data_IF_201083378612
#
_entry.id   IF_201083378612
#
_cell.length_a   1.000
_cell.length_b   1.000
_cell.length_c   1.000
_cell.angle_alpha   90.00
_cell.angle_beta   90.00
_cell.angle_gamma   90.00
#
_symmetry.space_group_name_H-M   'P 1'
#
loop_
_entity.id
_entity.type
_entity.pdbx_description
1 polymer ?
#
# COMPACT_ATOMS: atom_id res chain seq x y z
N UNK A 1 3.99 -7.80 -12.87
CA UNK A 1 3.74 -7.15 -13.69
C UNK A 1 5.22 -6.78 -13.31
N UNK A 2 6.39 -5.98 -14.15
CA UNK A 2 7.62 -5.00 -13.71
C UNK A 2 6.80 -3.91 -14.63
N UNK A 3 6.96 -2.99 -13.27
CA UNK A 3 6.27 -1.43 -14.19
C UNK A 3 7.19 -1.16 -15.66
N UNK A 4 8.58 -0.98 -15.28
CA UNK A 4 9.48 -0.36 -16.36
C UNK A 4 9.49 -1.67 -17.77
N UNK A 5 9.21 -2.85 -17.14
CA UNK A 5 8.90 -3.57 -18.92
C UNK A 5 7.94 -4.04 -19.46
N UNK A 6 6.85 -3.51 -18.86
CA UNK A 6 5.92 -4.22 -18.71
C UNK A 6 5.01 -5.41 -19.25
N UNK A 7 6.31 -6.70 -18.58
CA UNK A 7 6.21 -8.14 -18.70
C UNK A 7 5.94 -8.40 -17.32
N UNK A 8 4.94 -9.09 -17.54
CA UNK A 8 4.43 -10.31 -16.44
C UNK A 8 5.87 -11.42 -16.02
N UNK A 9 5.96 -11.79 -14.91
CA UNK A 9 6.80 -12.63 -14.16
C UNK A 9 6.19 -13.64 -12.82
N UNK A 10 6.85 -14.49 -12.82
CA UNK A 10 6.61 -15.02 -11.26
C UNK A 10 7.06 -13.98 -10.31
N UNK A 11 6.16 -13.76 -9.34
CA UNK A 11 6.53 -12.89 -8.56
C UNK A 11 7.56 -13.55 -7.14
N UNK A 12 8.74 -12.94 -7.84
CA UNK A 12 9.81 -13.17 -6.58
C UNK A 12 10.03 -12.11 -5.91
N UNK A 13 10.49 -12.56 -4.69
CA UNK A 13 10.58 -11.47 -3.13
C UNK A 13 12.36 -11.37 -3.45
N UNK A 14 12.99 -10.10 -2.99
CA UNK A 14 11.99 -8.75 -3.27
C UNK A 14 10.96 -8.47 -4.51
N UNK A 15 10.56 -7.73 -4.16
CA UNK A 15 9.63 -7.01 -5.69
C UNK A 15 9.92 -6.25 -6.23
N UNK A 16 10.43 -5.86 -7.09
CA UNK A 16 10.75 -4.71 -7.69
C UNK A 16 10.70 -3.50 -6.83
N UNK A 17 11.59 -2.87 -6.81
CA UNK A 17 11.87 -1.20 -6.00
C UNK A 17 12.44 -1.44 -4.94
N UNK A 18 12.81 -2.22 -4.27
CA UNK A 18 13.18 -2.45 -3.08
C UNK A 18 14.85 -1.92 -3.03
N UNK A 19 15.40 -1.31 -2.49
CA UNK A 19 16.64 -1.38 -2.52
C UNK A 19 17.82 -2.33 -1.74
N UNK A 20 18.25 -3.02 -2.34
CA UNK A 20 18.89 -3.96 -1.79
C UNK A 20 20.40 -3.28 -1.54
N UNK A 21 21.37 -3.04 -0.96
CA UNK A 21 22.24 -2.40 -1.11
C UNK A 21 23.29 -3.39 -0.15
N UNK A 22 22.74 -4.78 -0.16
CA UNK A 22 24.05 -5.64 0.13
C UNK A 22 22.99 -6.85 0.27
N UNK A 23 23.08 -7.92 -0.60
CA UNK A 23 22.39 -9.43 -0.85
C UNK A 23 22.43 -10.45 0.63
N UNK A 24 23.22 -9.89 1.78
CA UNK A 24 23.51 -10.58 3.06
C UNK A 24 22.60 -9.90 3.53
N UNK A 25 22.45 -8.90 3.43
CA UNK A 25 21.52 -7.92 4.62
C UNK A 25 20.29 -8.28 5.00
N UNK A 26 20.00 -9.30 6.07
CA UNK A 26 18.57 -9.70 5.95
C UNK A 26 17.39 -9.15 6.91
N UNK A 27 18.23 -7.56 6.60
CA UNK A 27 17.20 -6.83 7.70
C UNK A 27 16.27 -6.23 6.32
N UNK A 28 16.84 -6.19 4.78
CA UNK A 28 16.00 -5.70 4.20
C UNK A 28 15.04 -7.00 3.14
N UNK A 29 15.40 -8.20 3.69
CA UNK A 29 14.50 -9.03 2.66
C UNK A 29 13.45 -9.36 2.65
N UNK A 30 12.84 -8.98 1.99
CA UNK A 30 11.24 -9.26 1.27
C UNK A 30 9.93 -7.96 1.70
N UNK A 31 8.94 -8.13 0.61
CA UNK A 31 7.93 -7.54 0.63
C UNK A 31 7.12 -8.30 1.42
N UNK A 32 5.60 -7.08 1.88
CA UNK A 32 4.35 -7.75 2.07
C UNK A 32 3.58 -8.36 1.42
N UNK A 33 3.97 -7.84 -0.47
CA UNK A 33 3.24 -8.55 -1.41
C UNK A 33 3.03 -10.48 -1.30
N UNK A 34 4.46 -10.98 -1.86
CA UNK A 34 4.13 -12.36 -1.87
C UNK A 34 4.05 -13.09 -0.62
N UNK A 35 4.31 -12.60 0.64
CA UNK A 35 3.52 -13.41 1.88
C UNK A 35 2.05 -13.02 1.36
N UNK A 36 1.46 -11.66 1.18
CA UNK A 36 -0.02 -11.54 1.21
C UNK A 36 -1.01 -12.52 0.07
N UNK A 37 -0.48 -12.54 -1.19
CA UNK A 37 -0.49 -13.38 -1.86
C UNK A 37 -0.34 -14.65 -1.92
N UNK A 38 0.53 -15.29 -1.29
CA UNK A 38 0.75 -16.27 -1.45
C UNK A 38 -0.43 -17.03 0.20
N UNK A 39 -0.84 -15.99 0.83
CA UNK A 39 -1.90 -16.65 1.82
C UNK A 39 -3.70 -16.55 1.04
N UNK A 40 -3.65 -15.59 0.16
CA UNK A 40 -4.80 -15.23 -0.41
C UNK A 40 -5.23 -16.47 -1.58
N UNK A 41 -3.62 -17.36 -2.33
CA UNK A 41 -3.77 -18.08 -3.54
C UNK A 41 -4.56 -19.12 -3.35
N UNK A 42 -4.82 -19.91 -2.14
CA UNK A 42 -5.45 -21.04 -1.99
C UNK A 42 -6.78 -20.92 -1.68
N UNK A 43 -6.85 -19.55 -1.33
CA UNK A 43 -8.49 -19.26 -1.07
C UNK A 43 -9.04 -19.51 -2.45
N UNK A 44 -8.30 -18.25 -3.17
CA UNK A 44 -9.07 -17.67 -4.86
C UNK A 44 -9.37 -18.73 -5.58
N UNK A 45 -7.87 -19.40 -5.84
CA UNK A 45 -7.22 -21.16 -6.23
C UNK A 45 -7.63 -20.67 -8.09
N UNK A 46 -7.55 -19.27 -8.25
CA UNK A 46 -6.94 -18.47 -9.67
C UNK A 46 -5.75 -17.62 -9.99
N UNK A 47 -4.90 -17.64 -10.76
CA UNK A 47 -3.44 -17.28 -10.46
C UNK A 47 -3.70 -15.13 -10.36
N UNK A 48 -2.81 -14.85 -9.42
CA UNK A 48 -2.83 -13.74 -9.07
C UNK A 48 -1.96 -12.85 -9.89
N UNK A 49 -2.43 -11.43 -10.27
CA UNK A 49 -1.60 -10.37 -10.95
C UNK A 49 -1.30 -9.33 -9.93
N UNK A 50 -0.12 -8.84 -9.56
CA UNK A 50 -0.26 -7.91 -9.17
C UNK A 50 1.15 -7.14 -9.83
N UNK A 51 0.82 -5.75 -9.68
CA UNK A 51 1.96 -4.73 -10.42
C UNK A 51 2.87 -3.77 -9.06
N UNK A 52 3.64 -3.51 -9.02
CA UNK A 52 4.21 -3.07 -7.48
C UNK A 52 5.14 -1.33 -8.25
N UNK A 53 4.29 -0.36 -7.67
CA UNK A 53 4.90 0.69 -8.23
C UNK A 53 5.20 1.81 -7.15
N UNK A 54 5.29 1.23 -6.09
CA UNK A 54 5.46 1.70 -4.80
C UNK A 54 7.00 2.37 -4.90
N UNK A 55 7.33 4.22 -3.80
CA UNK A 55 8.27 4.60 -4.17
C UNK A 55 8.25 4.95 -2.35
N UNK A 56 9.47 4.52 -2.40
CA UNK A 56 9.83 4.62 -0.39
C UNK A 56 10.09 6.35 -0.27
N UNK A 57 9.63 6.36 1.42
CA UNK A 57 9.90 7.74 1.92
C UNK A 57 9.17 8.98 1.15
N UNK A 58 7.99 8.56 0.23
CA UNK A 58 7.08 9.59 -0.29
C UNK A 58 6.06 10.32 0.28
N UNK A 59 6.00 11.87 0.35
CA UNK A 59 3.86 12.06 1.15
C UNK A 59 3.49 11.95 -0.23
N UNK A 60 2.21 12.31 0.05
CA UNK A 60 1.16 12.50 -1.10
C UNK A 60 1.00 13.22 -1.82
N UNK A 61 1.62 14.57 -1.50
CA UNK A 61 2.18 15.70 -2.29
C UNK A 61 2.72 15.07 -3.54
N UNK A 62 3.56 14.23 -3.24
CA UNK A 62 4.33 13.71 -4.54
C UNK A 62 3.98 12.54 -5.85
N UNK A 63 2.20 12.42 -5.32
CA UNK A 63 1.05 11.56 -5.91
C UNK A 63 0.24 12.18 -6.45
N UNK A 64 0.59 13.85 -6.60
CA UNK A 64 -0.59 14.54 -7.08
C UNK A 64 -0.14 14.62 -8.80
N UNK A 65 -1.34 15.33 -9.01
CA UNK A 65 -1.70 14.93 -10.89
C UNK A 65 -0.23 16.36 -10.70
N UNK A 66 0.27 15.68 -12.61
CA UNK A 66 1.54 16.67 -12.60
C UNK A 66 2.87 16.00 -11.87
N UNK A 67 3.14 15.60 -10.82
CA UNK A 67 4.03 14.52 -10.32
C UNK A 67 4.88 13.47 -11.10
N UNK A 68 5.60 13.17 -11.30
CA UNK A 68 6.20 12.00 -11.26
C UNK A 68 5.85 10.63 -11.27
N UNK A 69 5.23 10.30 -9.61
CA UNK A 69 4.94 9.33 -9.25
C UNK A 69 3.68 8.77 -9.64
N UNK A 70 2.67 10.33 -9.63
CA UNK A 70 1.29 10.32 -10.51
C UNK A 70 1.17 9.16 -11.79
N UNK A 71 2.40 10.05 -13.14
CA UNK A 71 2.69 9.65 -14.03
C UNK A 71 3.15 8.01 -14.35
N UNK A 72 3.90 7.59 -13.37
CA UNK A 72 4.27 6.02 -13.09
C UNK A 72 3.43 5.05 -12.60
N UNK A 73 2.41 5.77 -11.70
CA UNK A 73 1.16 5.20 -11.45
C UNK A 73 -0.01 5.11 -12.57
N UNK A 74 -0.18 6.51 -13.82
CA UNK A 74 -1.13 6.25 -14.33
C UNK A 74 -0.48 5.25 -15.62
N UNK A 75 0.68 5.26 -15.79
CA UNK A 75 1.04 4.54 -16.60
C UNK A 75 1.08 2.77 -16.38
N UNK A 76 1.14 2.50 -15.48
CA UNK A 76 1.25 1.36 -15.07
C UNK A 76 -0.11 0.86 -15.08
N UNK A 77 -1.07 1.70 -14.26
CA UNK A 77 -3.07 1.31 -14.65
C UNK A 77 -3.38 1.19 -16.35
N UNK A 78 -2.68 2.22 -16.85
CA UNK A 78 -3.23 2.25 -18.28
C UNK A 78 -2.60 0.98 -18.75
N UNK A 79 -1.77 0.32 -18.74
CA UNK A 79 -0.92 -0.68 -19.61
C UNK A 79 -1.66 -1.83 -19.06
N UNK A 80 -2.01 -2.30 -17.89
CA UNK A 80 -2.73 -3.28 -17.38
C UNK A 80 -4.02 -3.61 -17.30
N UNK A 81 -4.84 -2.04 -17.95
CA UNK A 81 -6.40 -2.01 -18.30
C UNK A 81 -6.77 -2.30 -16.97
N UNK A 82 -7.62 -3.44 -16.83
CA UNK A 82 -9.20 -3.79 -16.15
C UNK A 82 -8.09 -4.33 -14.46
N UNK A 83 -7.94 -3.74 -13.57
CA UNK A 83 -7.74 -4.22 -12.19
C UNK A 83 -8.90 -4.72 -11.42
N UNK A 84 -8.64 -5.25 -10.39
CA UNK A 84 -9.14 -5.47 -9.21
C UNK A 84 -9.58 -4.51 -8.02
N UNK A 85 -8.19 -4.08 -7.54
CA UNK A 85 -8.28 -3.04 -6.45
C UNK A 85 -6.73 -2.35 -6.96
N UNK A 86 -7.04 -1.08 -5.91
CA UNK A 86 -5.97 -0.49 -6.00
C UNK A 86 -5.05 -0.61 -4.33
N UNK A 87 -3.86 -0.87 -4.22
CA UNK A 87 -3.92 -1.46 -2.68
C UNK A 87 -2.98 0.06 -2.09
N UNK A 88 -3.35 0.70 -1.19
CA UNK A 88 -2.56 1.99 -0.90
C UNK A 88 -2.02 2.06 0.82
N UNK A 89 -0.80 1.77 0.50
CA UNK A 89 0.24 1.64 1.68
C UNK A 89 1.54 3.17 2.36
N UNK A 90 0.39 4.06 2.66
CA UNK A 90 1.36 5.02 2.67
C UNK A 90 0.55 6.31 4.01
N UNK A 91 1.69 7.03 4.34
CA UNK A 91 1.46 7.90 5.55
C UNK A 91 2.18 8.27 6.22
N UNK A 92 3.93 7.82 5.98
CA UNK A 92 4.71 8.12 7.66
C UNK A 92 5.26 9.64 6.86
N UNK A 93 5.47 9.59 5.93
CA UNK A 93 6.04 11.27 5.46
C UNK A 93 5.01 12.20 5.18
N UNK A 94 3.81 12.18 5.50
CA UNK A 94 2.67 13.07 5.72
C UNK A 94 2.37 13.15 7.42
N UNK A 95 3.00 12.21 8.13
CA UNK A 95 3.19 12.54 9.67
C UNK A 95 4.31 13.64 9.79
N UNK A 96 5.57 13.15 8.90
CA UNK A 96 6.85 13.62 8.84
C UNK A 96 6.37 15.12 8.68
N UNK A 97 5.97 15.46 7.98
CA UNK A 97 5.79 16.69 7.26
C UNK A 97 4.35 17.91 7.67
N UNK A 98 3.93 16.87 9.00
CA UNK A 98 2.79 17.11 9.92
C UNK A 98 1.50 17.85 9.40
N UNK A 99 1.63 17.44 8.16
CA UNK A 99 0.04 17.97 7.15
C UNK A 99 -1.59 17.84 7.83
N UNK A 100 -2.14 18.24 8.40
CA UNK A 100 -3.57 17.97 8.43
C UNK A 100 -4.58 16.87 8.08
N UNK A 101 -5.21 16.27 9.05
CA UNK A 101 -6.27 15.72 8.56
C UNK A 101 -6.98 15.58 6.84
N UNK A 102 -7.49 16.80 7.19
CA UNK A 102 -8.23 17.23 5.88
C UNK A 102 -7.75 17.54 4.57
N UNK A 103 -6.26 17.73 4.54
CA UNK A 103 -5.08 17.80 3.85
C UNK A 103 -4.82 16.70 3.24
N UNK A 104 -4.48 15.67 4.24
CA UNK A 104 -4.21 14.49 3.71
C UNK A 104 -5.60 13.63 2.71
N UNK A 105 -6.52 13.30 3.19
CA UNK A 105 -7.87 13.25 2.59
C UNK A 105 -8.12 13.97 1.73
N UNK A 106 -8.25 14.73 1.41
CA UNK A 106 -8.32 15.95 0.18
C UNK A 106 -7.21 15.03 -1.43
N UNK A 107 -5.83 15.18 -0.77
CA UNK A 107 -5.18 15.09 -1.56
C UNK A 107 -5.54 13.41 -1.92
N UNK A 108 -5.72 12.49 -1.07
CA UNK A 108 -5.84 11.07 -1.88
C UNK A 108 -7.22 11.06 -2.98
N UNK A 109 -8.42 11.39 -2.37
CA UNK A 109 -9.59 11.81 -3.22
C UNK A 109 -8.85 12.37 -4.55
N UNK A 110 -7.84 13.58 -4.34
CA UNK A 110 -7.88 14.20 -5.96
C UNK A 110 -6.96 13.16 -6.45
N UNK A 111 -5.95 12.20 -5.78
CA UNK A 111 -4.90 11.28 -6.78
C UNK A 111 -5.79 10.34 -7.05
N UNK A 112 -7.01 9.88 -6.66
CA UNK A 112 -8.16 9.05 -7.29
C UNK A 112 -8.92 9.77 -7.97
N UNK A 113 -9.46 10.71 -7.56
CA UNK A 113 -10.16 11.44 -9.22
C UNK A 113 -10.04 11.45 -10.28
N UNK A 114 -8.43 11.73 -10.27
CA UNK A 114 -7.25 12.50 -11.49
C UNK A 114 -7.33 11.28 -12.06
N UNK A 115 -7.25 10.16 -11.42
CA UNK A 115 -6.35 8.59 -12.29
C UNK A 115 -7.45 8.11 -12.61
N UNK A 116 -8.95 7.72 -12.26
CA UNK A 116 -10.21 7.72 -12.84
C UNK A 116 -10.47 8.52 -13.52
N UNK A 117 -10.34 9.54 -13.77
CA UNK A 117 -10.52 10.30 -14.96
C UNK A 117 -9.74 10.68 -16.36
N UNK A 118 -8.61 9.51 -16.11
CA UNK A 118 -7.88 9.39 -17.01
C UNK A 118 -7.58 7.79 -17.89
N UNK A 119 -8.06 7.11 -16.43
CA UNK A 119 -8.08 5.49 -17.46
C UNK A 119 -9.66 5.45 -17.17
N UNK A 120 -10.07 6.42 -17.33
CA UNK A 120 -11.84 6.22 -18.03
C UNK A 120 -12.49 5.17 -17.60
N UNK A 121 -12.36 4.52 -16.18
CA UNK A 121 -12.66 3.51 -15.06
C UNK A 121 -12.42 3.90 -13.58
N UNK A 122 -13.53 3.25 -12.83
CA UNK A 122 -13.66 3.51 -11.67
C UNK A 122 -12.87 1.88 -10.61
N UNK A 123 -12.08 2.07 -10.12
CA UNK A 123 -11.67 0.99 -9.31
C UNK A 123 -11.60 1.16 -7.63
N UNK A 124 -11.55 0.16 -6.72
CA UNK A 124 -12.24 0.21 -5.40
C UNK A 124 -10.54 0.33 -5.23
N UNK A 125 -10.67 1.49 -3.37
CA UNK A 125 -9.03 1.91 -3.05
C UNK A 125 -9.01 0.96 -1.81
N UNK A 126 -7.96 0.82 -1.27
CA UNK A 126 -7.65 -0.10 -0.15
C UNK A 126 -6.46 0.78 0.69
N UNK A 127 -7.17 2.11 1.35
CA UNK A 127 -5.78 2.43 1.91
C UNK A 127 -5.35 1.61 3.62
N UNK A 128 -4.52 1.51 3.35
CA UNK A 128 -3.90 1.09 4.96
C UNK A 128 -3.66 1.89 5.97
N UNK A 129 -3.38 2.11 7.20
CA UNK A 129 -3.36 2.34 8.30
C UNK A 129 -1.63 2.34 8.65
N UNK A 130 -0.85 2.75 7.94
CA UNK A 130 0.60 2.67 7.81
C UNK A 130 1.37 4.13 8.02
N UNK A 131 1.41 4.23 9.25
CA UNK A 131 1.51 5.52 9.78
C UNK A 131 2.30 5.11 11.09
N UNK A 132 2.92 4.36 11.19
CA UNK A 132 4.10 3.95 12.63
C UNK A 132 5.48 3.98 11.79
N UNK A 133 6.28 4.85 12.81
CA UNK A 133 7.57 4.93 12.25
C UNK A 133 8.58 5.08 13.90
N UNK A 134 8.79 4.60 14.89
CA UNK A 134 8.74 4.90 16.32
C UNK A 134 10.53 5.38 16.59
N UNK A 135 11.32 5.07 15.39
CA UNK A 135 12.60 5.24 15.57
C UNK A 135 13.24 6.29 14.74
N UNK A 136 12.05 7.18 14.03
CA UNK A 136 12.43 8.46 12.99
C UNK A 136 11.46 9.64 13.96
N UNK A 137 9.97 9.28 14.28
CA UNK A 137 9.37 10.37 15.44
C UNK A 137 8.77 9.39 15.92
N UNK A 138 8.11 10.41 16.81
CA UNK A 138 6.79 9.67 17.98
C UNK A 138 5.93 11.09 17.85
N UNK A 139 5.10 10.92 16.85
CA UNK A 139 4.04 12.12 16.56
C UNK A 139 2.49 11.42 16.99
N UNK A 140 2.00 11.02 18.28
CA UNK A 140 0.74 10.50 17.73
C UNK A 140 -0.26 11.61 17.62
N UNK A 141 -0.56 12.89 17.88
CA UNK A 141 -1.39 13.76 17.30
C UNK A 141 -1.17 13.46 15.72
N UNK A 142 -0.27 13.76 15.10
CA UNK A 142 -0.05 13.95 13.48
C UNK A 142 -0.82 12.44 13.46
N UNK A 143 -0.09 11.23 13.61
CA UNK A 143 -0.35 9.47 12.79
C UNK A 143 -1.90 9.57 13.37
N UNK A 144 -2.01 10.20 14.47
CA UNK A 144 -4.04 9.92 14.64
C UNK A 144 -4.97 10.91 13.85
N UNK A 145 -4.42 11.91 13.37
CA UNK A 145 -4.96 12.93 12.20
C UNK A 145 -4.99 12.07 10.94
N UNK A 146 -3.91 11.68 10.26
CA UNK A 146 -3.53 10.85 9.15
C UNK A 146 -4.57 9.36 9.19
N UNK A 147 -4.45 8.63 10.55
CA UNK A 147 -5.48 7.64 11.03
C UNK A 147 -6.65 7.83 10.59
N UNK A 148 -7.29 8.92 11.39
CA UNK A 148 -8.69 9.46 11.20
C UNK A 148 -8.75 9.74 9.75
N UNK A 149 -8.28 10.58 8.88
CA UNK A 149 -8.50 10.50 7.18
C UNK A 149 -8.67 8.84 6.80
N UNK A 150 -7.67 8.34 6.96
CA UNK A 150 -7.92 6.84 6.26
C UNK A 150 -9.21 6.32 6.88
N UNK A 151 -9.64 6.65 8.17
CA UNK A 151 -11.18 5.81 8.84
C UNK A 151 -12.15 6.97 7.61
N UNK A 152 -12.68 8.30 7.82
CA UNK A 152 -13.06 8.87 7.25
C UNK A 152 -13.08 8.34 5.35
N UNK A 153 -11.91 7.67 4.84
CA UNK A 153 -11.82 7.56 2.93
C UNK A 153 -12.57 6.01 2.92
N UNK A 154 -12.27 5.12 4.33
CA UNK A 154 -13.10 3.75 4.38
C UNK A 154 -14.39 4.11 4.53
N UNK A 155 -15.48 4.75 4.50
CA UNK A 155 -16.24 5.40 4.68
C UNK A 155 -17.25 6.21 3.51
N UNK A 156 -16.24 6.28 2.06
CA UNK A 156 -16.20 7.44 1.12
C UNK A 156 -16.92 6.34 -0.12
N UNK A 157 -17.30 6.46 -1.22
CA UNK A 157 -17.52 5.61 -2.01
C UNK A 157 -16.39 5.34 -2.96
N UNK A 158 -16.11 4.21 -3.56
CA UNK A 158 -14.47 3.95 -4.22
C UNK A 158 -13.90 3.92 -3.34
N UNK A 159 -14.10 3.63 -2.01
CA UNK A 159 -12.88 3.18 -1.25
C UNK A 159 -13.35 1.97 -0.36
N UNK A 160 -12.42 1.13 0.14
CA UNK A 160 -12.90 0.10 1.16
C UNK A 160 -11.71 -0.59 2.88
N UNK A 161 -11.98 -0.84 3.41
CA UNK A 161 -10.82 -0.81 4.14
C UNK A 161 -9.82 -1.96 3.67
N UNK A 162 -8.64 -1.13 3.77
CA UNK A 162 -7.04 -1.43 4.08
C UNK A 162 -6.87 -2.37 5.29
N UNK A 163 -5.86 -2.54 5.49
CA UNK A 163 -5.17 -3.28 6.83
C UNK A 163 -5.03 -1.98 8.17
N UNK A 164 -4.61 -2.50 9.03
CA UNK A 164 -4.04 -1.87 10.14
C UNK A 164 -2.68 -2.17 10.34
N UNK A 165 -1.50 -2.03 9.94
CA UNK A 165 -0.57 -2.37 9.73
C UNK A 165 0.29 -1.05 11.46
N UNK A 166 -0.02 -0.56 11.91
CA UNK A 166 0.60 0.04 12.35
C UNK A 166 0.52 -0.79 14.07
N UNK A 167 -0.39 -1.92 13.95
CA UNK A 167 -0.78 -2.83 15.03
C UNK A 167 0.68 -3.59 15.34
N UNK A 168 1.16 -3.59 14.17
CA UNK A 168 2.60 -4.52 14.21
C UNK A 168 3.55 -3.80 14.72
N UNK A 169 3.81 -3.23 16.03
CA UNK A 169 4.75 -2.48 16.57
C UNK A 169 5.38 -3.47 17.30
N UNK A 170 6.34 -3.27 18.07
CA UNK A 170 7.72 -3.62 18.30
C UNK A 170 8.57 -3.93 17.86
N UNK A 171 9.64 -2.64 18.00
CA UNK A 171 11.06 -2.69 17.89
C UNK A 171 12.13 -3.86 18.26
N UNK A 172 12.64 -4.80 17.18
CA UNK A 172 13.18 -6.03 17.77
C UNK A 172 12.07 -7.27 17.35
N UNK A 173 10.79 -7.10 16.88
CA UNK A 173 10.36 -8.17 16.55
C UNK A 173 9.23 -7.78 15.23
N UNK A 174 8.94 -6.91 15.59
CA UNK A 174 7.75 -6.83 13.63
C UNK A 174 9.00 -5.50 12.84
N UNK A 175 9.29 -4.67 14.10
CA UNK A 175 10.06 -3.43 13.18
C UNK A 175 11.46 -3.41 13.88
N UNK A 176 12.14 -3.47 12.44
CA UNK A 176 13.60 -3.92 12.47
C UNK A 176 14.25 -2.83 13.83
N UNK A 177 15.66 -2.91 14.31
CA UNK A 177 15.68 -2.13 15.53
C UNK A 177 17.05 -1.54 15.00
N UNK A 178 17.49 -1.00 13.69
CA UNK A 178 18.34 -0.43 13.21
C UNK A 178 17.78 1.30 12.69
N UNK A 179 19.02 1.86 13.57
CA UNK A 179 18.34 3.50 13.14
C UNK A 179 18.26 3.67 11.30
N UNK A 180 18.63 2.65 10.53
CA UNK A 180 18.77 3.36 9.21
C UNK A 180 18.28 2.05 8.15
N UNK A 181 16.94 1.13 9.20
CA UNK A 181 16.03 0.31 8.47
C UNK A 181 14.93 0.15 9.18
N UNK A 182 14.10 1.11 9.35
CA UNK A 182 12.94 1.65 9.59
C UNK A 182 11.62 0.76 9.39
N UNK A 183 11.57 -0.18 8.82
CA UNK A 183 10.80 -0.80 8.13
C UNK A 183 10.47 -2.17 8.78
N UNK A 184 9.60 -2.94 8.15
CA UNK A 184 9.11 -4.44 9.07
C UNK A 184 10.69 -4.95 8.95
N UNK A 185 10.47 -5.71 9.39
CA UNK A 185 11.44 -7.51 9.66
C UNK A 185 10.96 -8.25 8.64
N UNK A 186 11.36 -9.29 8.69
CA UNK A 186 11.17 -10.19 7.38
C UNK A 186 9.58 -10.71 8.09
N UNK A 187 9.66 -11.30 9.19
CA UNK A 187 8.37 -11.52 10.46
C UNK A 187 7.14 -10.50 10.31
N UNK A 188 7.46 -9.60 10.55
CA UNK A 188 6.79 -7.89 10.45
C UNK A 188 6.14 -8.13 9.15
N UNK A 189 7.17 -8.45 7.87
CA UNK A 189 6.48 -8.18 6.45
C UNK A 189 5.62 -9.47 6.08
N UNK A 190 5.50 -10.73 6.85
CA UNK A 190 5.00 -12.12 6.57
C UNK A 190 3.85 -11.40 7.38
N UNK A 191 3.78 -10.70 8.68
CA UNK A 191 2.07 -10.57 9.22
C UNK A 191 1.71 -9.44 8.39
N UNK A 192 2.24 -8.42 8.38
CA UNK A 192 1.76 -7.55 7.19
C UNK A 192 0.97 -8.09 6.24
N UNK A 193 1.58 -8.89 5.34
CA UNK A 193 1.12 -9.66 4.39
C UNK A 193 -0.02 -10.47 4.93
N UNK A 194 -0.27 -11.13 5.87
CA UNK A 194 -1.58 -11.73 6.49
C UNK A 194 -2.64 -10.46 6.20
N UNK A 195 -2.29 -9.45 6.83
CA UNK A 195 -3.70 -8.36 7.06
C UNK A 195 -3.99 -7.93 5.81
N UNK A 196 -3.06 -7.98 5.13
CA UNK A 196 -3.51 -7.33 3.38
C UNK A 196 -4.08 -8.70 3.14
N UNK A 197 -3.81 -10.09 2.97
CA UNK A 197 -4.44 -10.90 2.77
C UNK A 197 -5.94 -10.97 3.19
N UNK A 198 -6.34 -10.57 4.18
CA UNK A 198 -7.40 -10.22 5.16
C UNK A 198 -8.41 -9.41 4.65
N UNK A 199 -7.70 -8.65 4.21
CA UNK A 199 -8.42 -7.24 3.57
C UNK A 199 -8.60 -7.29 2.21
N UNK A 200 -8.04 -8.04 1.40
CA UNK A 200 -8.32 -8.48 0.20
C UNK A 200 -9.29 -9.07 -0.20
N UNK A 201 -9.59 -10.55 1.14
CA UNK A 201 -10.32 -11.63 1.15
C UNK A 201 -11.64 -10.57 1.60
N UNK A 202 -11.70 -10.04 2.09
CA UNK A 202 -13.25 -9.47 2.86
C UNK A 202 -13.63 -8.21 1.08
N UNK A 203 -12.66 -7.63 1.07
CA UNK A 203 -13.21 -7.14 -0.53
C UNK A 203 -13.94 -8.02 -1.54
N UNK A 204 -12.88 -8.75 -2.02
CA UNK A 204 -13.72 -9.67 -2.51
C UNK A 204 -14.78 -10.71 -2.60
N UNK A 205 -15.09 -10.84 -1.22
CA UNK A 205 -16.50 -11.69 -0.34
C UNK A 205 -17.50 -10.12 -0.80
N UNK A 206 -17.24 -9.17 -0.86
CA UNK A 206 -18.10 -7.82 -0.46
C UNK A 206 -18.60 -7.38 -1.90
N UNK A 207 -18.11 -8.06 -2.84
CA UNK A 207 -17.97 -7.77 -4.06
C UNK A 207 -19.00 -8.80 -4.06
N UNK A 208 -18.60 -9.80 -4.52
CA UNK A 208 -20.03 -11.30 -4.59
C UNK A 208 -21.06 -11.10 -4.34
N UNK A 209 -21.26 -10.60 -2.83
CA UNK A 209 -22.19 -10.30 -2.25
C UNK A 209 -23.61 -9.15 -2.76
N UNK A 210 -23.08 -8.35 -3.63
CA UNK A 210 -23.75 -6.84 -4.47
C UNK A 210 -23.59 -7.46 -5.58
N UNK A 211 -23.46 -8.69 -5.98
CA UNK A 211 -23.57 -9.17 -7.67
C UNK A 211 -24.55 -10.04 -7.94
N UNK A 212 -25.06 -11.09 -6.39
CA UNK A 212 -26.49 -11.73 -6.45
C UNK A 212 -27.61 -10.98 -5.92
N UNK A 213 -27.53 -9.74 -5.26
CA UNK A 213 -28.76 -9.13 -5.35
C UNK A 213 -29.02 -8.18 -6.33
#
# INVERSE_FOLDING_TARGET
>A
MNPVTLEWGVAHDPQPGVRIRDENDVRFKGTIWPPAMNHLLPLIRVPIGMVNVAFSATASRQWMSGELLFNQLFEAGNAIGRFRALLWQQGESDVIEEISQELYKSRILAIKSELERQWKQTFLWLPAKSTLHPEVYIKPVQEGGIRAAIDELWGTAGFAPGPDTDILGGIGIHRAVTANSQHFTLLGQQQAGLLWCISIWNMLQGIDNKMNE
#
